data_IF_788628467141
#
_entry.id   IF_788628467141
#
_cell.length_a   1.000
_cell.length_b   1.000
_cell.length_c   1.000
_cell.angle_alpha   90.00
_cell.angle_beta   90.00
_cell.angle_gamma   90.00
#
_symmetry.space_group_name_H-M   'P 1'
#
loop_
_entity.id
_entity.type
_entity.pdbx_description
1 polymer ?
#
# COMPACT_ATOMS: atom_id res chain seq x y z
N UNK A 1 -23.12 15.08 23.68
CA UNK A 1 -22.43 14.11 24.54
C UNK A 1 -21.32 14.30 24.16
N UNK A 2 -20.27 15.34 25.00
CA UNK A 2 -18.94 16.02 24.92
C UNK A 2 -17.96 14.76 25.29
N UNK A 3 -16.93 14.76 23.89
CA UNK A 3 -16.12 13.66 24.13
C UNK A 3 -15.58 14.25 25.07
N UNK A 4 -14.88 13.69 26.45
CA UNK A 4 -13.73 13.49 27.29
C UNK A 4 -12.58 14.35 26.11
N UNK A 5 -12.23 15.35 27.12
CA UNK A 5 -10.74 16.08 26.75
C UNK A 5 -10.36 14.44 25.82
N UNK A 6 -8.90 13.99 26.57
CA UNK A 6 -8.23 13.04 26.32
C UNK A 6 -8.58 12.08 24.71
N UNK A 7 -10.44 12.13 24.39
CA UNK A 7 -10.14 11.45 23.00
C UNK A 7 -10.08 12.36 21.78
N UNK A 8 -10.21 13.77 21.89
CA UNK A 8 -10.09 14.88 20.81
C UNK A 8 -8.76 14.91 20.30
N UNK A 9 -7.79 14.74 21.83
CA UNK A 9 -6.60 14.65 21.43
C UNK A 9 -5.83 13.38 20.68
N UNK A 10 -6.68 12.29 21.31
CA UNK A 10 -5.93 10.82 20.63
C UNK A 10 -6.71 11.01 18.45
N UNK A 11 -7.78 11.80 18.66
CA UNK A 11 -8.02 11.79 17.39
C UNK A 11 -7.25 12.63 16.46
N UNK A 12 -6.57 13.62 16.84
CA UNK A 12 -6.16 14.66 16.15
C UNK A 12 -4.58 14.40 16.21
N UNK A 13 -4.02 13.62 17.22
CA UNK A 13 -2.59 12.93 16.82
C UNK A 13 -2.97 11.83 15.89
N UNK A 14 -3.80 11.05 15.97
CA UNK A 14 -3.84 10.14 15.12
C UNK A 14 -3.94 10.42 13.17
N UNK A 15 -4.72 11.63 13.18
CA UNK A 15 -4.68 12.86 11.76
C UNK A 15 -3.77 13.28 11.73
N UNK A 16 -2.61 13.39 12.68
CA UNK A 16 -1.61 14.34 12.15
C UNK A 16 -0.67 12.93 11.27
N UNK A 17 -0.78 11.99 12.50
CA UNK A 17 -0.05 10.46 11.61
C UNK A 17 -0.24 10.37 10.18
N UNK A 18 -1.43 10.40 9.67
CA UNK A 18 -1.80 10.31 8.69
C UNK A 18 -1.66 11.41 7.60
N UNK A 19 -1.98 12.97 8.17
CA UNK A 19 -1.35 13.41 7.47
C UNK A 19 0.85 13.22 7.13
N UNK A 20 1.42 13.74 7.73
CA UNK A 20 2.39 12.90 8.43
C UNK A 20 3.25 12.02 7.06
N UNK A 21 2.59 10.78 6.79
CA UNK A 21 2.30 10.19 5.91
C UNK A 21 1.96 10.02 4.83
N UNK A 22 0.79 10.70 4.12
CA UNK A 22 0.96 11.22 3.31
C UNK A 22 1.64 12.28 2.54
N UNK A 23 2.19 13.36 3.32
CA UNK A 23 3.20 14.14 2.88
C UNK A 23 4.71 13.66 2.36
N UNK A 24 4.97 12.57 3.08
CA UNK A 24 6.26 11.56 3.10
C UNK A 24 5.93 10.85 2.20
N UNK A 25 4.96 10.27 1.15
CA UNK A 25 4.26 9.40 0.04
C UNK A 25 5.16 8.68 -0.80
N UNK A 26 6.78 8.45 0.02
CA UNK A 26 8.18 7.75 -0.16
C UNK A 26 8.18 6.80 0.76
N UNK A 27 8.88 5.52 0.25
CA UNK A 27 9.30 4.00 1.45
C UNK A 27 10.56 4.80 1.95
N UNK A 28 10.77 5.17 2.86
CA UNK A 28 12.44 4.86 3.03
C UNK A 28 12.37 4.66 4.40
N UNK A 29 13.57 3.85 5.07
CA UNK A 29 14.25 3.21 6.74
C UNK A 29 13.26 4.09 7.37
N UNK A 30 14.37 5.28 6.92
CA UNK A 30 13.61 6.31 8.00
C UNK A 30 12.59 6.46 8.34
N UNK A 31 11.45 6.97 7.52
CA UNK A 31 10.27 6.44 7.69
C UNK A 31 9.43 5.65 8.21
N UNK A 32 10.08 4.86 8.19
CA UNK A 32 9.01 3.76 9.17
C UNK A 32 9.44 3.25 10.20
N UNK A 33 10.62 3.58 10.81
CA UNK A 33 10.88 4.42 12.25
C UNK A 33 10.42 5.61 12.86
N UNK A 34 10.44 6.01 12.09
CA UNK A 34 9.19 7.51 12.89
C UNK A 34 7.83 6.77 12.56
N UNK A 35 6.95 6.04 11.97
CA UNK A 35 6.12 5.91 11.78
C UNK A 35 5.66 5.05 13.19
N UNK A 36 6.78 4.34 13.02
CA UNK A 36 6.69 3.10 14.27
C UNK A 36 6.71 3.44 15.52
N UNK A 37 7.86 4.70 15.78
CA UNK A 37 7.64 5.33 16.99
C UNK A 37 6.05 6.53 16.96
N UNK A 38 5.65 6.70 16.26
CA UNK A 38 4.32 7.65 16.26
C UNK A 38 3.30 6.48 16.90
N UNK A 39 2.78 5.74 16.03
CA UNK A 39 1.88 4.73 16.37
C UNK A 39 2.42 4.18 17.50
N UNK A 40 3.14 3.32 18.20
CA UNK A 40 3.27 3.44 19.46
C UNK A 40 3.65 4.27 20.45
N UNK A 41 3.52 5.64 20.31
CA UNK A 41 3.48 6.70 21.21
C UNK A 41 1.81 6.80 21.16
N UNK A 42 1.02 6.64 20.50
CA UNK A 42 -0.12 6.89 20.06
C UNK A 42 -0.85 5.73 20.84
N UNK A 43 -0.08 4.70 20.83
CA UNK A 43 -0.92 3.09 21.21
C UNK A 43 -0.82 3.49 22.83
N UNK A 44 0.03 3.86 23.54
CA UNK A 44 0.31 4.50 24.94
C UNK A 44 -0.33 5.60 25.40
N UNK A 45 -0.69 6.52 24.50
CA UNK A 45 -1.67 7.35 24.62
C UNK A 45 -2.78 6.66 25.08
N UNK A 46 -3.29 5.42 24.29
CA UNK A 46 -5.11 5.17 24.06
C UNK A 46 -4.48 4.24 25.63
N UNK A 47 -3.79 3.79 25.93
CA UNK A 47 -3.97 2.32 26.81
C UNK A 47 -4.13 3.04 28.43
N UNK A 48 -3.39 4.10 28.38
CA UNK A 48 -4.70 4.89 29.38
C UNK A 48 -6.12 5.09 30.04
N UNK A 49 -6.56 5.26 29.08
CA UNK A 49 -8.05 5.12 29.10
C UNK A 49 -8.34 3.32 29.15
N UNK A 50 -9.30 3.55 30.64
CA UNK A 50 -9.16 2.21 30.90
C UNK A 50 -10.68 1.55 30.23
N UNK A 51 -11.63 2.06 29.11
CA UNK A 51 -12.34 1.48 28.22
C UNK A 51 -11.78 0.97 26.85
N UNK A 52 -10.27 1.72 26.77
CA UNK A 52 -9.48 1.02 25.75
C UNK A 52 -9.14 -0.34 26.13
N UNK A 53 -8.61 -0.77 27.86
CA UNK A 53 -8.21 -1.99 27.98
C UNK A 53 -9.28 -3.23 27.87
N UNK A 54 -10.60 -2.52 28.17
CA UNK A 54 -11.70 -3.52 28.35
C UNK A 54 -12.23 -3.99 26.26
N UNK A 55 -11.74 -2.82 25.64
CA UNK A 55 -11.95 -3.38 24.37
C UNK A 55 -11.06 -4.20 23.76
N UNK A 56 -9.72 -3.89 23.92
CA UNK A 56 -8.64 -4.42 23.87
C UNK A 56 -8.43 -6.29 24.46
N UNK A 57 -8.67 -6.09 25.61
CA UNK A 57 -9.13 -7.87 25.79
C UNK A 57 -10.22 -8.47 25.28
N UNK A 58 -11.59 -7.60 24.67
CA UNK A 58 -12.62 -8.14 23.45
C UNK A 58 -12.19 -8.59 22.34
N UNK A 59 -11.17 -7.35 21.79
CA UNK A 59 -10.74 -7.28 20.30
C UNK A 59 -9.85 -8.65 20.35
N UNK A 60 -8.94 -8.39 20.92
CA UNK A 60 -8.16 -10.39 21.40
C UNK A 60 -8.67 -11.76 21.57
N UNK A 61 -9.49 -11.42 22.64
CA UNK A 61 -10.56 -12.85 22.68
C UNK A 61 -11.14 -12.95 21.09
N UNK A 62 -11.96 -12.17 20.54
CA UNK A 62 -13.09 -12.12 19.38
C UNK A 62 -11.75 -12.26 18.35
N UNK A 63 -10.50 -12.41 18.36
CA UNK A 63 -9.73 -12.36 17.13
C UNK A 63 -8.48 -13.23 17.17
N UNK A 64 -8.51 -14.43 18.49
CA UNK A 64 -7.52 -14.89 18.74
C UNK A 64 -6.42 -16.10 17.93
N UNK A 65 -7.32 -16.37 16.75
CA UNK A 65 -6.54 -16.83 15.34
C UNK A 65 -5.74 -16.43 14.56
N UNK A 66 -6.63 -15.36 14.78
CA UNK A 66 -5.78 -14.44 13.85
C UNK A 66 -4.51 -13.58 14.49
N UNK A 67 -4.91 -13.05 15.55
CA UNK A 67 -3.32 -12.39 16.32
C UNK A 67 -2.63 -13.54 16.85
N UNK A 68 -2.50 -14.55 16.77
CA UNK A 68 -1.49 -15.85 17.04
C UNK A 68 -0.96 -15.97 15.67
N UNK A 69 -1.32 -16.01 14.33
CA UNK A 69 -0.70 -16.68 13.81
C UNK A 69 0.03 -15.20 13.10
N UNK A 70 -0.45 -14.10 13.28
CA UNK A 70 0.57 -12.94 13.16
C UNK A 70 1.81 -12.75 13.65
N UNK A 71 1.42 -13.04 15.31
CA UNK A 71 2.47 -13.03 16.25
C UNK A 71 3.46 -13.84 16.03
N UNK A 72 3.24 -15.12 15.90
CA UNK A 72 3.98 -15.93 14.94
C UNK A 72 4.69 -15.79 13.28
N UNK A 73 3.93 -15.13 12.63
CA UNK A 73 4.87 -14.49 11.68
C UNK A 73 5.59 -13.43 11.67
N UNK A 74 5.46 -12.67 12.78
CA UNK A 74 6.49 -11.85 14.32
C UNK A 74 7.94 -12.68 13.97
N UNK A 75 7.61 -13.54 14.68
CA UNK A 75 8.56 -14.06 15.66
C UNK A 75 9.23 -15.21 14.40
N UNK A 76 8.55 -15.32 13.03
CA UNK A 76 9.30 -15.68 12.23
C UNK A 76 10.09 -15.00 11.41
N UNK A 77 9.88 -13.74 11.24
CA UNK A 77 11.04 -12.36 10.68
C UNK A 77 12.02 -12.06 11.52
N UNK A 78 11.75 -12.35 12.52
CA UNK A 78 12.99 -12.56 13.64
C UNK A 78 13.85 -13.51 13.59
N UNK A 79 13.00 -14.20 13.44
CA UNK A 79 14.06 -15.57 13.02
C UNK A 79 15.16 -15.18 12.13
N UNK A 80 14.62 -14.65 10.90
CA UNK A 80 15.27 -14.58 9.40
C UNK A 80 16.27 -13.80 9.53
N UNK A 81 16.40 -12.80 10.69
CA UNK A 81 17.30 -11.26 11.23
C UNK A 81 18.00 -12.12 11.51
N UNK A 82 17.87 -13.11 12.91
CA UNK A 82 19.17 -13.46 13.75
C UNK A 82 20.14 -14.14 12.95
N UNK A 83 21.23 -13.87 14.07
CA UNK A 83 22.52 -14.31 13.32
C UNK A 83 22.77 -16.51 13.85
N UNK A 84 22.16 -17.08 12.76
CA UNK A 84 22.78 -18.38 13.32
C UNK A 84 24.11 -19.25 12.84
N UNK A 85 24.53 -20.26 13.04
CA UNK A 85 25.59 -21.10 12.85
C UNK A 85 25.88 -21.28 11.41
N UNK A 86 27.03 -20.60 10.97
CA UNK A 86 26.43 -20.76 9.23
C UNK A 86 26.26 -22.48 8.50
N UNK A 87 26.84 -23.41 9.52
CA UNK A 87 26.14 -24.48 9.02
C UNK A 87 24.91 -24.71 9.24
N UNK A 88 24.20 -24.45 9.69
CA UNK A 88 22.49 -24.26 9.77
C UNK A 88 21.84 -23.77 8.73
N UNK A 89 22.96 -22.76 7.88
CA UNK A 89 22.49 -22.07 6.66
C UNK A 89 22.28 -23.30 5.22
N UNK A 90 22.92 -24.37 5.64
CA UNK A 90 22.75 -25.36 4.54
C UNK A 90 21.71 -25.88 4.56
N UNK A 91 20.77 -25.88 5.57
CA UNK A 91 18.84 -25.64 5.57
C UNK A 91 18.17 -25.01 5.23
N UNK A 92 18.45 -23.50 5.84
CA UNK A 92 17.56 -23.01 5.68
C UNK A 92 17.90 -21.90 4.72
N UNK A 93 19.24 -21.81 4.34
CA UNK A 93 19.77 -20.78 3.11
C UNK A 93 20.41 -21.38 2.37
N UNK A 94 20.27 -22.44 1.67
CA UNK A 94 21.47 -23.58 0.79
C UNK A 94 22.01 -22.17 -0.08
N UNK A 95 21.42 -21.10 -1.00
CA UNK A 95 21.87 -20.73 -1.75
C UNK A 95 22.81 -19.28 -1.10
N UNK A 96 22.14 -19.11 -0.05
CA UNK A 96 23.13 -17.71 0.73
C UNK A 96 24.73 -18.57 1.64
N UNK A 97 24.51 -20.34 1.42
CA UNK A 97 25.52 -20.86 2.27
C UNK A 97 26.70 -21.24 0.98
N UNK A 98 25.84 -21.61 0.27
CA UNK A 98 27.24 -21.47 -1.58
C UNK A 98 27.70 -19.99 -1.37
N UNK A 99 26.81 -18.85 -1.42
CA UNK A 99 27.40 -17.85 -1.74
C UNK A 99 28.87 -17.22 -0.86
N UNK A 100 28.19 -18.01 0.51
CA UNK A 100 29.30 -17.50 1.42
C UNK A 100 30.31 -18.17 1.63
N UNK A 101 30.30 -19.45 1.24
CA UNK A 101 31.81 -20.52 1.03
C UNK A 101 32.33 -19.62 0.14
N UNK A 102 32.00 -19.46 -1.23
CA UNK A 102 32.00 -18.90 -2.51
C UNK A 102 33.58 -17.42 -2.18
N UNK A 103 32.67 -16.71 -1.29
CA UNK A 103 33.72 -15.48 -0.84
C UNK A 103 34.99 -16.18 0.35
N UNK A 104 34.98 -17.25 -0.02
CA UNK A 104 36.18 -17.79 1.44
C UNK A 104 36.27 -16.73 2.69
N UNK A 105 34.80 -16.75 3.22
CA UNK A 105 34.75 -15.64 4.77
C UNK A 105 35.06 -16.84 5.81
N UNK A 106 35.39 -16.91 6.97
CA UNK A 106 35.68 -17.13 7.55
C UNK A 106 34.27 -16.36 8.74
N UNK A 107 33.01 -16.56 8.81
CA UNK A 107 32.05 -16.28 9.21
C UNK A 107 31.78 -17.53 9.44
N UNK A 108 31.58 -17.35 11.24
CA UNK A 108 31.00 -18.05 12.27
C UNK A 108 29.57 -18.42 11.96
N UNK A 109 29.07 -16.93 12.10
CA UNK A 109 27.36 -16.70 12.00
C UNK A 109 26.80 -15.73 10.67
N UNK A 110 25.56 -16.53 10.66
CA UNK A 110 25.17 -15.24 9.26
C UNK A 110 23.63 -15.58 9.76
N UNK A 111 22.67 -14.73 9.16
CA UNK A 111 21.59 -14.36 9.21
C UNK A 111 20.88 -15.36 7.61
N UNK A 112 19.43 -15.89 7.95
CA UNK A 112 18.94 -15.90 6.71
C UNK A 112 18.80 -15.36 5.74
N UNK A 113 18.37 -13.94 6.18
CA UNK A 113 17.94 -12.38 5.43
C UNK A 113 20.04 -11.75 4.87
N UNK A 114 19.41 -11.92 3.60
CA UNK A 114 20.50 -11.36 3.04
C UNK A 114 20.71 -9.82 3.26
N UNK A 115 19.55 -9.52 3.96
CA UNK A 115 19.87 -7.69 4.22
C UNK A 115 19.23 -7.47 5.49
N UNK A 116 20.11 -7.73 6.21
CA UNK A 116 19.25 -8.44 7.63
C UNK A 116 18.98 -6.58 8.53
N UNK A 117 19.50 -5.67 8.03
CA UNK A 117 18.94 -4.10 8.83
C UNK A 117 17.71 -3.90 8.05
N UNK A 118 17.81 -4.09 6.28
CA UNK A 118 16.16 -3.78 5.85
C UNK A 118 15.25 -4.64 6.36
N UNK A 119 15.81 -6.07 6.66
CA UNK A 119 14.67 -7.40 7.17
C UNK A 119 13.94 -6.32 8.78
N UNK A 120 14.54 -6.13 9.40
CA UNK A 120 14.76 -5.53 10.62
C UNK A 120 13.66 -4.77 10.89
N UNK A 121 13.77 -3.45 9.63
CA UNK A 121 13.18 -1.91 9.08
C UNK A 121 11.72 -2.80 8.54
N UNK A 122 11.33 -3.50 7.86
CA UNK A 122 10.32 -4.39 7.65
C UNK A 122 9.57 -5.13 8.24
N UNK A 123 10.42 -5.37 10.21
CA UNK A 123 9.82 -6.11 10.81
C UNK A 123 9.40 -4.51 11.86
N UNK A 124 9.77 -3.54 12.36
CA UNK A 124 8.50 -2.49 12.69
C UNK A 124 7.79 -2.33 12.03
N UNK A 125 7.85 -2.22 10.47
CA UNK A 125 6.68 -1.74 9.99
C UNK A 125 5.37 -2.74 10.43
N UNK A 126 5.73 -4.25 10.03
CA UNK A 126 4.43 -5.10 10.52
C UNK A 126 4.21 -4.95 11.74
N UNK A 127 4.84 -4.68 12.49
CA UNK A 127 4.44 -4.63 14.08
C UNK A 127 3.99 -3.43 14.44
N UNK A 128 3.94 -2.22 13.78
CA UNK A 128 3.25 -1.32 12.98
C UNK A 128 2.40 -0.86 13.03
N UNK A 129 1.84 -2.14 11.93
CA UNK A 129 0.31 -2.34 11.33
C UNK A 129 -0.28 -3.06 12.07
N UNK A 130 0.23 -4.07 13.17
CA UNK A 130 -0.52 -4.58 14.00
C UNK A 130 -1.38 -3.86 15.09
N UNK A 131 -0.65 -3.09 15.35
CA UNK A 131 -0.69 -1.99 16.47
C UNK A 131 -1.72 -1.15 15.81
N UNK A 132 -1.74 -0.28 14.86
CA UNK A 132 -2.44 0.35 13.95
C UNK A 132 -4.04 -0.32 13.38
N UNK A 133 -3.89 -1.44 13.13
CA UNK A 133 -5.40 -2.32 12.72
C UNK A 133 -5.85 -2.33 14.24
N UNK A 134 -5.09 -2.72 15.65
CA UNK A 134 -5.92 -2.51 16.90
C UNK A 134 -6.51 -1.29 17.36
N UNK A 135 -6.00 -0.51 17.23
CA UNK A 135 -6.36 1.32 16.94
C UNK A 135 -7.52 1.71 16.49
N UNK A 136 -7.37 1.66 14.85
CA UNK A 136 -8.58 1.64 13.96
C UNK A 136 -9.64 0.82 14.47
N UNK A 137 -9.90 -0.21 14.96
CA UNK A 137 -10.95 -0.81 15.47
C UNK A 137 -11.63 -0.47 16.62
N UNK A 138 -10.66 0.22 17.29
CA UNK A 138 -11.07 0.60 18.70
C UNK A 138 -11.57 2.20 18.60
N UNK A 139 -11.50 3.12 17.70
CA UNK A 139 -11.47 4.56 17.19
C UNK A 139 -12.61 4.41 16.48
N UNK A 140 -12.99 3.25 15.72
CA UNK A 140 -14.15 3.17 14.55
C UNK A 140 -15.21 2.35 14.99
N UNK A 141 -15.48 1.75 16.18
CA UNK A 141 -16.14 1.13 16.81
C UNK A 141 -17.71 1.90 16.76
N UNK A 142 -16.97 3.29 16.65
CA UNK A 142 -18.73 4.41 17.01
C UNK A 142 -18.91 4.78 15.35
N UNK A 143 -19.84 4.65 14.65
CA UNK A 143 -20.22 5.22 13.00
C UNK A 143 -20.23 6.72 13.42
N UNK A 144 -20.07 7.24 14.41
CA UNK A 144 -19.76 8.84 14.32
C UNK A 144 -18.34 8.78 14.05
N UNK A 145 -17.84 8.31 14.56
CA UNK A 145 -15.67 8.51 14.46
C UNK A 145 -15.48 8.24 12.97
N UNK A 146 -15.93 7.03 12.48
CA UNK A 146 -16.31 6.39 10.88
C UNK A 146 -16.28 7.58 10.14
N UNK A 147 -17.41 8.21 10.18
CA UNK A 147 -17.52 9.11 9.57
C UNK A 147 -17.18 10.14 9.14
N UNK A 148 -16.27 10.95 10.27
CA UNK A 148 -15.26 11.70 10.52
C UNK A 148 -14.49 11.24 9.49
N UNK A 149 -13.28 10.09 9.93
CA UNK A 149 -12.54 9.11 9.15
C UNK A 149 -12.78 9.43 7.38
N UNK A 150 -14.03 9.16 7.08
CA UNK A 150 -14.39 9.42 5.79
C UNK A 150 -14.53 10.48 5.62
N UNK A 151 -14.61 11.96 5.94
CA UNK A 151 -15.03 12.90 5.58
C UNK A 151 -12.93 13.64 5.68
N UNK A 152 -12.25 13.18 6.67
CA UNK A 152 -11.14 13.84 6.42
C UNK A 152 -10.51 12.77 5.46
N UNK A 153 -10.47 11.32 5.28
CA UNK A 153 -9.85 10.85 3.95
C UNK A 153 -10.29 11.20 2.75
N UNK A 154 -11.44 12.34 2.68
CA UNK A 154 -12.02 12.55 1.42
C UNK A 154 -11.41 14.03 1.13
N UNK A 155 -10.87 14.72 2.05
CA UNK A 155 -10.36 16.47 2.43
C UNK A 155 -8.94 15.78 1.95
N UNK A 156 -8.19 14.50 2.58
CA UNK A 156 -6.73 14.90 2.31
C UNK A 156 -7.06 13.99 0.38
N UNK A 157 -7.76 13.34 0.01
CA UNK A 157 -7.36 12.74 -1.23
C UNK A 157 -7.57 13.83 -2.46
N UNK A 158 -8.87 14.60 -2.22
CA UNK A 158 -9.20 16.23 -2.74
C UNK A 158 -7.59 16.91 -2.60
N UNK A 159 -7.67 17.40 -1.29
CA UNK A 159 -6.09 18.45 -1.84
C UNK A 159 -4.97 17.16 -2.10
N UNK A 160 -4.57 16.17 -2.40
CA UNK A 160 -3.64 15.64 -2.75
C UNK A 160 -3.84 15.52 -4.18
N UNK A 161 -4.80 15.34 -5.02
CA UNK A 161 -5.63 15.51 -6.01
C UNK A 161 -5.34 16.51 -7.14
N UNK A 162 -5.53 17.56 -6.19
CA UNK A 162 -5.61 19.33 -6.40
C UNK A 162 -4.49 19.41 -6.65
N UNK A 163 -3.13 19.49 -5.93
CA UNK A 163 -1.86 19.55 -5.72
C UNK A 163 -1.30 18.69 -7.27
N UNK A 164 -1.10 17.34 -7.16
CA UNK A 164 -0.94 16.45 -8.17
C UNK A 164 -0.88 17.11 -9.40
N UNK A 165 -2.91 17.45 -10.06
CA UNK A 165 -3.10 17.63 -11.32
C UNK A 165 -2.28 18.97 -11.14
N UNK A 166 -2.54 20.28 -10.29
CA UNK A 166 -1.66 21.21 -10.80
C UNK A 166 -0.02 21.03 -11.37
N UNK A 167 0.37 20.34 -10.10
CA UNK A 167 1.79 20.22 -10.88
C UNK A 167 2.50 19.89 -12.03
N UNK A 168 1.55 18.62 -12.45
CA UNK A 168 1.53 17.76 -13.72
C UNK A 168 1.03 18.83 -14.93
N UNK A 169 -0.10 19.42 -14.62
CA UNK A 169 -0.46 20.44 -15.73
C UNK A 169 0.55 21.61 -15.37
N UNK A 170 1.53 22.66 -14.72
CA UNK A 170 2.00 23.31 -14.69
C UNK A 170 3.54 22.65 -15.28
N UNK A 171 3.62 21.06 -15.86
CA UNK A 171 5.04 20.63 -16.07
C UNK A 171 6.19 20.08 -15.24
N UNK A 172 5.37 20.00 -13.72
CA UNK A 172 6.47 19.59 -12.96
C UNK A 172 6.91 20.72 -12.20
N UNK A 173 6.84 21.99 -12.19
CA UNK A 173 7.73 23.30 -11.95
C UNK A 173 8.46 23.01 -10.12
N UNK A 174 9.09 23.05 -9.94
CA UNK A 174 9.68 23.22 -9.05
C UNK A 174 9.02 24.84 -7.69
N UNK A 175 7.90 24.09 -7.57
CA UNK A 175 6.79 25.81 -6.86
C UNK A 175 7.13 25.52 -5.19
N UNK A 176 7.31 24.23 -4.71
CA UNK A 176 7.13 24.09 -3.00
C UNK A 176 8.10 23.42 -2.60
N UNK A 177 9.93 23.08 -3.58
CA UNK A 177 10.82 22.58 -3.05
C UNK A 177 10.72 21.15 -2.21
N UNK A 178 9.25 20.82 -2.32
CA UNK A 178 9.45 19.53 -2.46
C UNK A 178 9.94 18.21 -3.56
N UNK A 179 10.54 17.19 -3.05
CA UNK A 179 11.70 16.78 -3.77
C UNK A 179 10.87 16.68 -5.55
N UNK A 180 11.87 17.12 -6.31
CA UNK A 180 11.45 16.78 -7.60
C UNK A 180 11.53 15.54 -7.45
N UNK A 181 10.34 14.77 -7.96
CA UNK A 181 10.24 13.39 -8.37
C UNK A 181 9.63 14.09 -10.21
N UNK A 182 10.98 13.89 -10.89
CA UNK A 182 10.89 14.53 -12.28
C UNK A 182 9.84 13.68 -13.14
N UNK A 183 8.67 13.11 -12.76
CA UNK A 183 7.99 12.56 -13.03
C UNK A 183 7.14 13.41 -14.39
N UNK A 184 7.68 13.81 -15.46
CA UNK A 184 6.63 14.49 -16.54
C UNK A 184 5.96 14.18 -17.32
N UNK A 185 5.44 12.49 -17.20
CA UNK A 185 4.74 12.00 -18.03
C UNK A 185 3.09 11.47 -17.36
N UNK A 186 3.07 12.09 -15.62
CA UNK A 186 1.76 11.25 -15.19
C UNK A 186 1.92 11.90 -13.80
N UNK A 187 0.90 12.28 -12.89
CA UNK A 187 0.29 12.97 -11.79
C UNK A 187 0.74 11.83 -10.58
N UNK A 188 1.86 12.49 -9.56
CA UNK A 188 2.19 11.60 -8.74
C UNK A 188 1.91 12.21 -7.22
N UNK A 189 1.59 13.49 -7.26
CA UNK A 189 1.64 14.37 -6.02
C UNK A 189 2.97 14.40 -5.19
N UNK A 190 2.59 13.63 -3.79
CA UNK A 190 4.31 13.63 -2.82
C UNK A 190 4.37 12.09 -2.99
N UNK A 191 3.46 11.51 -3.80
CA UNK A 191 4.36 9.64 -3.94
C UNK A 191 5.54 9.52 -4.90
N UNK A 192 6.57 8.81 -5.04
CA UNK A 192 7.50 8.39 -6.58
C UNK A 192 6.84 7.54 -7.14
N UNK A 193 6.30 6.55 -6.78
CA UNK A 193 5.34 6.02 -7.60
C UNK A 193 3.65 5.93 -7.96
N UNK A 194 3.72 6.58 -9.29
CA UNK A 194 2.23 6.64 -9.75
C UNK A 194 1.36 5.52 -9.41
N UNK A 195 1.64 4.46 -9.23
CA UNK A 195 0.40 3.23 -8.83
C UNK A 195 0.20 3.23 -7.92
N UNK A 196 0.96 3.53 -6.85
CA UNK A 196 0.64 3.26 -5.32
C UNK A 196 -0.05 4.87 -4.81
N UNK A 197 0.41 6.43 -5.39
CA UNK A 197 -0.36 7.52 -5.30
C UNK A 197 -1.94 7.15 -5.71
N UNK A 198 -2.42 6.34 -6.91
CA UNK A 198 -3.45 6.38 -7.31
C UNK A 198 -4.22 5.15 -6.67
N UNK A 199 -4.01 4.34 -6.04
CA UNK A 199 -4.27 3.35 -4.67
C UNK A 199 -4.67 4.06 -3.54
N UNK A 200 -4.09 5.15 -3.37
CA UNK A 200 -4.24 6.19 -1.91
C UNK A 200 -5.40 6.98 -2.55
N UNK A 201 -5.25 6.95 -3.71
CA UNK A 201 -6.43 8.61 -4.26
C UNK A 201 -7.88 7.39 -4.48
N UNK A 202 -7.96 6.45 -4.81
CA UNK A 202 -8.96 5.49 -4.65
C UNK A 202 -9.68 4.96 -3.38
N UNK A 203 -8.54 4.89 -2.54
CA UNK A 203 -8.72 4.71 -0.91
C UNK A 203 -9.98 6.14 -0.31
N UNK A 204 -9.30 6.87 -0.95
CA UNK A 204 -9.80 8.31 -0.62
C UNK A 204 -11.58 8.27 -1.71
N UNK A 205 -11.27 7.72 -2.94
CA UNK A 205 -12.69 8.19 -3.66
C UNK A 205 -13.34 7.11 -2.60
N UNK A 206 -13.43 5.71 -2.39
CA UNK A 206 -14.00 5.21 -1.55
C UNK A 206 -14.68 6.21 -0.58
N UNK A 207 -14.23 6.40 0.48
CA UNK A 207 -14.55 7.13 1.88
C UNK A 207 -15.44 8.22 0.86
N UNK A 208 -15.28 8.93 0.16
CA UNK A 208 -16.23 10.23 -0.06
C UNK A 208 -17.51 9.43 -0.46
N UNK A 209 -17.42 8.03 -1.48
CA UNK A 209 -18.79 7.70 -2.03
C UNK A 209 -19.26 7.02 -0.47
N UNK A 210 -18.75 6.55 0.31
CA UNK A 210 -19.37 5.97 1.36
C UNK A 210 -19.93 7.21 2.81
N UNK A 211 -18.82 8.58 2.49
CA UNK A 211 -19.79 9.64 3.15
C UNK A 211 -20.63 10.16 2.50
N UNK A 212 -21.07 9.95 1.63
CA UNK A 212 -22.20 10.55 0.86
C UNK A 212 -23.39 9.76 0.97
N UNK A 213 -22.97 8.38 0.85
CA UNK A 213 -23.60 6.87 1.27
C UNK A 213 -24.50 7.06 2.50
N UNK A 214 -23.68 7.70 3.68
CA UNK A 214 -24.20 7.34 4.89
C UNK A 214 -24.76 9.01 5.18
N UNK A 215 -24.94 9.87 4.70
CA UNK A 215 -25.29 11.33 4.66
C UNK A 215 -26.96 11.03 4.47
N UNK A 216 -27.34 10.24 4.14
CA UNK A 216 -28.94 10.26 3.91
C UNK A 216 -29.62 10.54 5.36
N UNK A 217 -29.29 10.32 6.49
CA UNK A 217 -29.54 9.94 7.57
C UNK A 217 -29.53 11.44 8.57
N UNK A 218 -28.87 12.46 7.70
CA UNK A 218 -27.84 13.48 8.43
C UNK A 218 -28.88 14.76 7.97
N UNK A 219 -30.28 15.08 7.72
CA UNK A 219 -30.83 16.46 7.13
C UNK A 219 -30.16 17.74 7.06
N UNK A 220 -29.45 17.62 8.28
CA UNK A 220 -28.74 18.84 8.73
C UNK A 220 -27.06 19.53 7.57
N UNK A 221 -26.61 18.89 6.87
CA UNK A 221 -25.66 18.54 5.91
C UNK A 221 -25.40 18.91 4.97
N UNK A 222 -26.68 19.41 4.08
CA UNK A 222 -27.02 20.10 2.96
C UNK A 222 -24.88 20.28 2.18
N UNK A 223 -24.57 21.02 2.83
CA UNK A 223 -23.18 21.81 2.50
C UNK A 223 -22.10 20.66 2.67
N UNK A 224 -22.37 20.00 3.45
CA UNK A 224 -21.17 19.05 3.45
C UNK A 224 -21.34 18.02 2.26
N UNK A 225 -22.70 17.83 1.92
CA UNK A 225 -22.96 16.88 0.64
C UNK A 225 -22.42 17.09 -0.56
N UNK A 226 -22.56 18.61 -0.77
CA UNK A 226 -21.99 19.31 -1.91
C UNK A 226 -20.36 19.16 -1.88
N UNK A 227 -19.44 19.86 -0.72
CA UNK A 227 -18.54 19.65 -0.64
C UNK A 227 -17.63 18.18 -1.09
N UNK A 228 -18.32 17.11 -0.30
CA UNK A 228 -18.28 15.64 -1.07
C UNK A 228 -17.84 15.39 -2.24
N UNK A 229 -19.21 15.72 -3.06
CA UNK A 229 -19.11 15.52 -4.72
C UNK A 229 -18.40 16.38 -4.93
N UNK A 230 -18.41 17.22 -4.81
CA UNK A 230 -16.55 18.54 -5.36
C UNK A 230 -15.35 17.34 -4.69
N UNK A 231 -15.24 16.72 -3.98
CA UNK A 231 -14.24 16.17 -3.65
C UNK A 231 -13.96 14.66 -4.34
N UNK A 232 -15.03 14.24 -4.84
CA UNK A 232 -15.23 13.33 -5.90
C UNK A 232 -14.42 13.24 -7.31
N UNK A 233 -15.08 14.54 -7.91
CA UNK A 233 -14.83 15.15 -9.18
C UNK A 233 -13.44 15.04 -9.00
N UNK A 234 -12.41 16.27 -8.25
CA UNK A 234 -11.17 16.30 -7.98
C UNK A 234 -10.14 14.99 -7.78
N UNK A 235 -10.57 13.97 -7.07
CA UNK A 235 -10.26 13.07 -6.69
C UNK A 235 -10.43 11.84 -8.12
N UNK A 236 -10.93 11.82 -8.45
CA UNK A 236 -11.46 11.30 -9.95
C UNK A 236 -10.55 11.63 -11.45
N UNK A 237 -10.38 13.21 -11.12
CA UNK A 237 -9.81 13.73 -12.17
C UNK A 237 -8.01 13.28 -11.59
N UNK A 238 -8.06 13.70 -10.35
CA UNK A 238 -6.18 13.30 -9.66
C UNK A 238 -6.01 11.66 -10.07
N UNK A 239 -7.16 10.60 -9.86
CA UNK A 239 -6.86 9.74 -10.33
C UNK A 239 -6.41 9.21 -11.93
N UNK A 240 -7.07 9.89 -12.95
CA UNK A 240 -7.66 9.07 -13.68
C UNK A 240 -5.89 10.08 -14.67
N UNK A 241 -5.37 11.24 -14.24
CA UNK A 241 -4.31 11.81 -14.54
C UNK A 241 -3.30 11.23 -13.95
N UNK A 242 -3.12 10.21 -13.05
CA UNK A 242 -1.64 8.92 -12.94
C UNK A 242 -1.51 8.09 -13.64
N UNK A 243 -2.08 7.98 -14.57
CA UNK A 243 -1.90 7.15 -15.97
C UNK A 243 -1.89 5.86 -15.52
N UNK A 244 -2.06 5.37 -13.78
CA UNK A 244 -1.63 4.28 -13.90
C UNK A 244 -3.28 3.08 -14.15
N UNK A 245 -2.09 2.48 -14.62
CA UNK A 245 -3.14 0.79 -15.37
C UNK A 245 -3.41 -0.17 -14.49
N UNK A 246 -2.97 -0.13 -13.30
CA UNK A 246 -4.00 -0.68 -11.93
C UNK A 246 -4.48 0.37 -11.65
N UNK A 247 -4.57 1.53 -11.02
CA UNK A 247 -5.23 2.51 -10.96
C UNK A 247 -6.63 2.42 -11.52
N UNK A 248 -6.44 3.04 -12.47
CA UNK A 248 -7.93 2.91 -13.85
C UNK A 248 -8.86 1.88 -13.62
N UNK A 249 -7.75 0.18 -13.30
CA UNK A 249 -8.83 -1.17 -13.79
C UNK A 249 -9.15 -0.99 -12.22
N UNK A 250 -8.88 -0.65 -11.21
CA UNK A 250 -9.37 -0.67 -10.15
C UNK A 250 -10.60 0.26 -9.86
N UNK A 251 -10.36 1.34 -10.39
CA UNK A 251 -11.57 2.46 -10.33
C UNK A 251 -12.72 2.02 -11.17
N UNK A 252 -12.83 1.47 -11.86
CA UNK A 252 -13.71 0.63 -12.92
C UNK A 252 -14.30 -0.31 -12.12
N UNK A 253 -13.63 -1.01 -11.84
CA UNK A 253 -13.79 -2.29 -11.36
C UNK A 253 -14.18 -2.27 -10.01
N UNK A 254 -14.05 -1.10 -8.83
CA UNK A 254 -15.21 -0.42 -8.04
C UNK A 254 -16.33 0.31 -8.23
N UNK A 255 -16.33 1.05 -9.41
CA UNK A 255 -17.22 1.60 -10.05
C UNK A 255 -18.55 0.79 -10.19
N UNK A 256 -18.19 -0.60 -11.40
CA UNK A 256 -18.86 -2.04 -11.29
C UNK A 256 -19.46 -2.40 -10.09
N UNK A 257 -18.61 -2.30 -9.06
CA UNK A 257 -19.21 -3.42 -7.71
C UNK A 257 -20.37 -2.26 -7.15
N UNK A 258 -20.26 -1.12 -7.21
CA UNK A 258 -20.90 -0.23 -6.88
C UNK A 258 -22.26 -0.11 -7.22
N UNK A 259 -22.03 -0.05 -8.78
CA UNK A 259 -23.29 -0.39 -9.60
C UNK A 259 -24.20 -1.61 -9.14
N UNK A 260 -23.07 -2.75 -9.49
CA UNK A 260 -24.21 -4.09 -8.90
C UNK A 260 -25.02 -4.33 -8.00
N UNK A 261 -23.88 -3.46 -6.70
CA UNK A 261 -24.72 -3.55 -5.35
C UNK A 261 -25.73 -2.73 -4.64
N UNK A 262 -26.09 -1.14 -5.98
CA UNK A 262 -27.22 -0.38 -5.60
C UNK A 262 -28.35 -1.03 -6.97
N UNK A 263 -28.06 -1.70 -7.53
CA UNK A 263 -28.73 -2.40 -8.44
C UNK A 263 -29.92 -3.44 -8.18
N UNK A 264 -28.69 -4.42 -7.91
CA UNK A 264 -29.54 -5.84 -7.61
C UNK A 264 -29.28 -6.31 -5.97
N UNK A 265 -28.87 -5.68 -5.33
CA UNK A 265 -28.54 -6.39 -3.67
C UNK A 265 -29.87 -5.07 -2.96
N UNK A 266 -29.12 -3.51 -3.20
CA UNK A 266 -30.07 -3.03 -2.35
C UNK A 266 -31.66 -3.09 -2.33
N UNK A 267 -32.43 -2.94 -1.62
CA UNK A 267 -33.78 -3.07 -1.58
C UNK A 267 -34.20 -1.52 -1.55
N UNK A 268 -33.53 -0.51 -1.13
CA UNK A 268 -33.99 0.97 -1.50
C UNK A 268 -32.67 1.61 -2.32
N UNK A 269 -33.73 1.77 -3.63
CA UNK A 269 -32.82 2.54 -4.46
C UNK A 269 -32.32 3.74 -4.39
N UNK A 270 -30.99 4.55 -4.75
CA UNK A 270 -30.38 5.31 -4.53
C UNK A 270 -29.90 5.77 -5.75
N UNK A 271 -30.95 7.05 -6.33
CA UNK A 271 -30.62 7.50 -8.22
C UNK A 271 -29.44 8.36 -8.35
N UNK A 272 -29.47 9.35 -6.62
CA UNK A 272 -28.73 9.95 -6.55
C UNK A 272 -27.05 9.59 -6.34
N UNK A 273 -26.80 8.70 -5.70
CA UNK A 273 -25.82 7.95 -5.75
C UNK A 273 -25.18 7.04 -6.69
N UNK A 274 -26.69 6.25 -7.72
CA UNK A 274 -25.93 5.85 -9.03
C UNK A 274 -25.80 6.75 -9.77
N UNK A 275 -26.48 8.02 -9.85
CA UNK A 275 -26.22 9.13 -10.79
C UNK A 275 -24.67 9.73 -10.48
N UNK A 276 -24.04 10.06 -9.19
CA UNK A 276 -22.65 10.16 -9.65
C UNK A 276 -21.48 8.74 -9.79
N UNK A 277 -21.98 7.74 -9.80
CA UNK A 277 -20.86 6.69 -9.99
C UNK A 277 -21.11 6.68 -11.88
N UNK A 278 -22.29 6.79 -12.35
CA UNK A 278 -22.38 7.74 -13.66
C UNK A 278 -21.40 8.77 -14.17
N UNK A 279 -21.45 9.55 -13.20
CA UNK A 279 -20.47 10.38 -14.09
C UNK A 279 -18.98 10.29 -13.30
N UNK A 280 -18.45 9.69 -12.81
CA UNK A 280 -17.37 9.43 -12.45
C UNK A 280 -16.49 8.20 -13.55
N UNK A 281 -17.50 7.66 -13.92
CA UNK A 281 -17.34 6.34 -15.43
C UNK A 281 -16.98 7.49 -16.61
N UNK A 282 -18.66 8.72 -16.81
CA UNK A 282 -18.13 9.58 -17.94
C UNK A 282 -16.98 10.37 -17.81
N UNK A 283 -16.61 11.08 -16.61
CA UNK A 283 -15.26 11.52 -16.23
C UNK A 283 -14.29 10.74 -16.82
N UNK A 284 -13.97 9.62 -16.64
CA UNK A 284 -12.77 9.15 -16.60
C UNK A 284 -12.80 8.68 -18.53
N UNK A 285 -14.10 8.37 -18.59
CA UNK A 285 -13.99 8.05 -20.26
C UNK A 285 -13.68 8.99 -21.00
N UNK A 286 -13.98 10.22 -20.70
CA UNK A 286 -13.91 11.80 -21.19
C UNK A 286 -12.56 12.22 -21.23
N UNK A 287 -11.50 12.48 -20.00
CA UNK A 287 -10.14 12.62 -19.83
C UNK A 287 -9.19 11.24 -20.41
N UNK A 288 -9.83 10.36 -20.51
CA UNK A 288 -8.70 9.20 -21.33
C UNK A 288 -9.22 9.21 -23.06
N UNK A 289 -10.67 9.74 -23.07
CA UNK A 289 -10.34 9.45 -24.58
C UNK A 289 -10.69 10.73 -25.40
N UNK A 290 -10.88 11.82 -24.91
CA UNK A 290 -10.84 12.99 -25.72
C UNK A 290 -10.15 13.68 -25.08
N UNK A 291 -9.52 14.14 -23.59
CA UNK A 291 -8.41 14.96 -23.34
C UNK A 291 -6.89 14.52 -23.97
N UNK A 292 -6.48 13.10 -23.98
CA UNK A 292 -5.10 12.88 -24.03
C UNK A 292 -5.58 12.40 -25.10
N UNK A 293 -6.56 12.19 -26.05
CA UNK A 293 -6.76 11.45 -27.51
C UNK A 293 -6.30 9.50 -27.61
N UNK A 294 -6.90 9.15 -28.57
CA UNK A 294 -6.47 7.80 -28.40
C UNK A 294 -4.90 7.32 -28.55
N UNK A 295 -4.37 8.03 -29.59
CA UNK A 295 -3.29 7.69 -29.59
C UNK A 295 -2.05 6.95 -28.14
N UNK A 296 -2.16 8.09 -27.27
CA UNK A 296 -1.64 7.60 -25.96
C UNK A 296 -2.43 6.45 -25.32
N UNK A 297 -3.43 6.18 -25.57
CA UNK A 297 -4.04 5.10 -25.22
C UNK A 297 -3.31 3.91 -25.95
N UNK A 298 -3.66 3.80 -27.70
CA UNK A 298 -2.64 2.83 -27.93
C UNK A 298 -1.58 2.79 -28.23
N UNK A 299 -0.58 3.93 -27.94
CA UNK A 299 0.60 3.61 -27.71
C UNK A 299 1.81 2.93 -26.52
N UNK A 300 0.11 3.12 -25.38
CA UNK A 300 0.79 1.99 -24.27
C UNK A 300 -0.39 0.73 -24.48
N UNK A 301 -0.43 0.38 -25.34
CA UNK A 301 -1.48 -1.10 -25.74
C UNK A 301 0.11 -1.66 -26.59
N UNK A 302 0.59 -0.07 -27.67
CA UNK A 302 1.56 -0.75 -28.20
C UNK A 302 2.60 -1.27 -27.91
N UNK A 303 3.35 -0.66 -26.49
CA UNK A 303 4.01 -0.58 -25.47
C UNK A 303 3.76 -2.00 -24.91
N UNK A 304 2.21 -2.70 -24.71
CA UNK A 304 2.94 -3.77 -24.07
C UNK A 304 2.90 -4.90 -25.00
N UNK A 305 2.78 -4.79 -26.70
CA UNK A 305 3.10 -5.64 -27.45
C UNK A 305 4.25 -5.36 -27.69
N UNK A 306 5.26 -4.27 -27.40
CA UNK A 306 6.51 -4.13 -27.53
C UNK A 306 7.07 -5.11 -26.53
N UNK A 307 6.56 -5.09 -24.88
CA UNK A 307 7.11 -5.90 -23.81
C UNK A 307 6.66 -7.42 -23.89
N UNK A 308 5.39 -7.50 -24.85
CA UNK A 308 5.60 -9.35 -24.79
C UNK A 308 6.66 -9.30 -26.13
N UNK A 309 6.54 -8.77 -26.97
CA UNK A 309 7.63 -8.59 -28.23
C UNK A 309 9.48 -9.33 -27.88
N UNK A 310 9.69 -8.51 -26.68
CA UNK A 310 11.03 -8.55 -26.07
C UNK A 310 10.97 -9.36 -25.73
N UNK A 311 10.06 -10.14 -25.02
CA UNK A 311 10.16 -12.03 -24.71
C UNK A 311 10.60 -12.57 -25.26
N UNK A 312 10.14 -12.53 -26.79
CA UNK A 312 10.51 -13.21 -27.89
C UNK A 312 11.97 -13.01 -28.35
N UNK A 313 12.66 -11.44 -28.03
CA UNK A 313 14.03 -11.29 -28.98
C UNK A 313 14.21 -11.23 -27.81
N UNK A 314 15.98 -12.11 -27.52
CA UNK A 314 17.03 -12.95 -26.36
C UNK A 314 17.88 -11.10 -26.65
N UNK A 315 17.24 -10.16 -26.96
CA UNK A 315 18.51 -8.75 -26.89
C UNK A 315 18.15 -8.20 -25.84
N UNK A 316 19.50 -8.06 -25.11
CA UNK A 316 19.74 -7.23 -23.90
C UNK A 316 18.96 -6.28 -23.12
N UNK A 317 17.60 -6.09 -23.23
CA UNK A 317 17.13 -5.15 -22.70
C UNK A 317 16.82 -5.20 -21.74
N UNK A 318 17.17 -4.52 -20.00
CA UNK A 318 16.73 -4.27 -19.01
C UNK A 318 15.16 -4.13 -18.97
N UNK A 319 13.87 -5.18 -19.00
CA UNK A 319 13.06 -5.09 -18.83
C UNK A 319 12.43 -5.42 -17.95
N UNK A 320 10.63 -5.10 -17.24
CA UNK A 320 10.19 -5.36 -16.16
C UNK A 320 10.11 -6.75 -16.01
N UNK A 321 9.95 -7.01 -17.54
CA UNK A 321 9.50 -8.54 -17.42
C UNK A 321 10.81 -9.73 -16.74
N UNK A 322 11.86 -9.16 -17.48
CA UNK A 322 13.07 -9.95 -17.15
C UNK A 322 13.75 -9.92 -15.56
N UNK A 323 12.95 -8.97 -15.19
CA UNK A 323 12.94 -8.62 -13.39
C UNK A 323 12.01 -9.75 -12.55
N UNK A 324 10.61 -9.47 -13.13
CA UNK A 324 9.87 -10.63 -13.09
C UNK A 324 9.86 -12.01 -13.01
N UNK A 325 11.02 -12.39 -14.38
CA UNK A 325 11.30 -13.71 -14.62
C UNK A 325 12.72 -14.46 -13.47
N UNK A 326 13.32 -13.15 -13.36
CA UNK A 326 14.37 -13.17 -12.63
C UNK A 326 13.81 -13.81 -10.93
N UNK A 327 13.10 -12.51 -10.58
CA UNK A 327 12.78 -12.98 -9.17
C UNK A 327 11.55 -14.12 -8.98
N UNK A 328 10.94 -14.68 -10.20
CA UNK A 328 10.43 -15.83 -10.27
C UNK A 328 11.30 -16.83 -9.88
N UNK A 329 12.58 -17.40 -10.49
CA UNK A 329 13.63 -17.60 -10.62
C UNK A 329 14.13 -17.93 -9.26
N UNK A 330 14.52 -16.85 -8.74
CA UNK A 330 14.80 -16.51 -7.10
C UNK A 330 13.81 -16.97 -5.90
N UNK A 331 12.69 -16.74 -6.50
CA UNK A 331 11.75 -17.45 -5.52
C UNK A 331 11.65 -18.89 -5.72
N UNK A 332 11.90 -19.32 -6.50
CA UNK A 332 12.14 -21.05 -6.42
C UNK A 332 13.31 -21.34 -5.87
N UNK A 333 14.89 -20.60 -5.92
CA UNK A 333 15.87 -20.95 -5.04
C UNK A 333 15.70 -21.09 -3.44
N UNK A 334 14.71 -19.63 -2.92
CA UNK A 334 14.52 -19.65 -1.83
C UNK A 334 13.24 -20.05 -1.18
N UNK A 335 12.39 -21.13 -1.72
CA UNK A 335 11.03 -21.38 -1.75
C UNK A 335 10.51 -21.20 -0.15
N UNK A 336 11.30 -21.97 0.59
CA UNK A 336 10.72 -22.36 1.77
C UNK A 336 10.86 -21.11 2.85
N UNK A 337 12.20 -20.62 3.25
CA UNK A 337 12.29 -19.71 3.78
C UNK A 337 12.61 -18.33 3.14
N UNK A 338 12.87 -18.10 2.56
CA UNK A 338 13.00 -16.86 1.64
C UNK A 338 14.55 -16.33 1.99
N UNK A 339 14.78 -14.85 1.38
CA UNK A 339 15.61 -14.29 1.09
C UNK A 339 15.72 -13.22 2.04
N UNK A 340 14.99 -13.11 2.86
CA UNK A 340 14.55 -11.98 3.88
C UNK A 340 13.83 -10.80 3.24
N UNK A 341 12.99 -10.31 4.24
CA UNK A 341 12.05 -9.11 3.57
C UNK A 341 12.99 -7.42 3.80
N UNK A 342 12.54 -6.90 2.58
CA UNK A 342 13.43 -5.54 1.82
C UNK A 342 14.78 -6.09 1.15
N UNK A 343 15.08 -7.91 0.84
CA UNK A 343 16.57 -7.89 0.50
C UNK A 343 16.65 -7.98 -1.32
N UNK A 344 15.49 -7.84 -1.53
CA UNK A 344 15.30 -7.95 -2.78
C UNK A 344 16.62 -7.25 -4.04
N UNK A 345 16.94 -5.73 -3.70
CA UNK A 345 17.77 -5.08 -4.07
C UNK A 345 18.95 -5.74 -4.14
N UNK A 346 19.44 -6.08 -3.12
CA UNK A 346 20.57 -6.80 -2.79
C UNK A 346 20.56 -8.36 -3.03
N UNK A 347 19.48 -9.43 -3.40
CA UNK A 347 19.56 -10.28 -3.85
C UNK A 347 20.00 -10.24 -5.56
N UNK A 348 19.00 -8.89 -6.55
CA UNK A 348 19.72 -8.60 -7.96
C UNK A 348 20.85 -8.28 -7.90
N UNK A 349 21.53 -7.42 -7.25
CA UNK A 349 22.96 -6.99 -7.53
C UNK A 349 23.83 -8.18 -7.41
N UNK A 350 23.33 -9.29 -6.52
CA UNK A 350 24.19 -10.42 -6.62
C UNK A 350 24.12 -11.35 -7.65
N UNK A 351 23.01 -11.95 -8.28
CA UNK A 351 22.39 -12.86 -8.64
C UNK A 351 22.16 -12.24 -10.57
N UNK A 352 21.79 -11.16 -10.30
CA UNK A 352 21.41 -11.12 -11.79
C UNK A 352 22.35 -11.00 -13.09
N UNK A 353 22.64 -11.77 -13.98
CA UNK A 353 23.62 -12.43 -14.72
C UNK A 353 24.10 -11.28 -15.68
N UNK A 354 23.55 -9.89 -15.71
CA UNK A 354 23.93 -9.18 -16.17
C UNK A 354 24.54 -7.60 -15.88
N UNK A 355 25.98 -7.62 -16.18
CA UNK A 355 26.16 -6.50 -16.11
C UNK A 355 25.93 -4.92 -16.29
N UNK A 356 24.81 -5.07 -16.14
CA UNK A 356 24.06 -3.55 -16.24
C UNK A 356 23.90 -2.66 -14.91
N UNK A 357 24.52 -1.54 -15.43
CA UNK A 357 24.61 0.35 -14.88
C UNK A 357 23.25 0.10 -14.02
N UNK A 358 21.99 -0.44 -14.23
CA UNK A 358 20.54 -0.66 -13.95
C UNK A 358 20.29 -1.32 -12.70
N UNK A 359 19.61 -1.36 -11.92
CA UNK A 359 19.25 -2.00 -11.08
C UNK A 359 17.82 -1.81 -10.63
N UNK A 360 16.97 -3.37 -9.93
CA UNK A 360 16.07 -3.22 -9.87
C UNK A 360 15.82 -3.19 -7.72
N UNK A 361 15.24 -2.44 -7.30
CA UNK A 361 14.69 -2.24 -6.19
C UNK A 361 13.67 -3.02 -5.93
N UNK A 362 12.44 -3.63 -6.41
CA UNK A 362 11.57 -4.35 -6.62
C UNK A 362 11.47 -5.44 -7.59
N UNK A 363 10.76 -6.51 -7.49
CA UNK A 363 10.44 -7.38 -8.68
C UNK A 363 9.38 -7.17 -9.53
N UNK A 364 8.69 -5.63 -9.53
CA UNK A 364 7.72 -5.42 -10.01
C UNK A 364 6.19 -6.74 -10.29
N UNK A 365 6.65 -7.77 -9.57
CA UNK A 365 5.46 -8.19 -8.94
C UNK A 365 5.50 -8.69 -7.70
N UNK A 366 3.92 -8.23 -6.74
CA UNK A 366 4.23 -8.36 -5.49
C UNK A 366 4.16 -9.40 -4.85
N UNK A 367 3.44 -10.47 -5.84
CA UNK A 367 3.24 -12.09 -5.58
C UNK A 367 4.91 -12.65 -5.12
N UNK A 368 5.64 -12.78 -6.28
CA UNK A 368 6.71 -13.08 -6.03
C UNK A 368 7.74 -13.01 -5.82
N UNK A 369 7.79 -11.51 -5.33
CA UNK A 369 8.61 -10.79 -4.60
C UNK A 369 8.04 -10.89 -2.51
N UNK A 370 7.09 -10.63 -2.10
CA UNK A 370 6.19 -11.68 -1.36
C UNK A 370 6.62 -13.28 -0.74
N UNK A 371 6.31 -13.76 -1.65
CA UNK A 371 6.93 -15.42 -1.54
C UNK A 371 8.01 -15.53 -1.63
N UNK A 372 9.09 -14.74 -2.68
CA UNK A 372 10.38 -14.62 -2.35
C UNK A 372 11.22 -14.05 -0.92
N UNK A 373 10.81 -13.23 -0.86
CA UNK A 373 11.43 -12.47 0.49
C UNK A 373 10.54 -13.26 2.08
N UNK A 374 9.29 -13.99 1.62
CA UNK A 374 8.88 -14.59 3.26
C UNK A 374 9.29 -15.96 3.23
N UNK A 375 9.31 -16.56 2.16
CA UNK A 375 9.07 -17.79 1.79
C UNK A 375 7.28 -18.61 1.59
N UNK A 376 7.27 -19.82 1.25
CA UNK A 376 6.22 -20.55 1.22
C UNK A 376 6.04 -20.34 3.18
N UNK A 377 6.81 -20.49 3.80
CA UNK A 377 6.51 -20.31 5.36
C UNK A 377 6.03 -18.77 6.02
N UNK A 378 6.35 -18.11 5.47
CA UNK A 378 6.24 -17.04 6.06
C UNK A 378 4.97 -16.38 5.59
N UNK A 379 4.69 -16.88 4.34
CA UNK A 379 4.00 -16.33 3.42
C UNK A 379 2.09 -17.27 4.06
N UNK A 380 2.46 -18.63 4.19
CA UNK A 380 1.33 -19.41 4.59
C UNK A 380 0.80 -18.82 6.05
N UNK A 381 2.26 -18.05 7.30
CA UNK A 381 1.56 -17.59 8.18
C UNK A 381 0.86 -16.76 8.43
N UNK A 382 1.24 -15.63 7.51
CA UNK A 382 0.30 -14.08 7.11
C UNK A 382 -0.42 -13.99 6.45
N UNK A 383 -0.82 -15.31 5.19
CA UNK A 383 -2.33 -15.45 5.17
C UNK A 383 -3.08 -16.34 5.60
N UNK A 384 -2.63 -16.92 6.70
CA UNK A 384 -3.32 -17.81 7.82
C UNK A 384 -4.08 -16.44 9.03
N UNK A 385 -3.03 -15.46 9.06
CA UNK A 385 -3.54 -14.67 10.11
C UNK A 385 -4.94 -13.76 8.97
N UNK A 386 -4.58 -13.60 7.89
CA UNK A 386 -5.96 -12.69 7.37
C UNK A 386 -7.02 -13.45 7.04
N UNK A 387 -6.87 -14.76 6.75
CA UNK A 387 -8.03 -15.44 6.51
C UNK A 387 -9.28 -15.50 7.90
N UNK A 388 -7.87 -15.91 8.87
CA UNK A 388 -8.64 -16.38 10.08
C UNK A 388 -9.74 -14.95 11.01
N UNK A 389 -9.23 -13.77 10.16
CA UNK A 389 -9.92 -12.84 10.67
C UNK A 389 -11.39 -12.46 10.07
N UNK A 390 -11.52 -13.28 8.90
CA UNK A 390 -12.69 -13.38 7.82
C UNK A 390 -13.82 -14.73 8.94
N UNK A 391 -12.93 -15.35 9.66
CA UNK A 391 -13.59 -16.82 9.53
C UNK A 391 -14.21 -16.33 11.63
#
# INVERSE_FOLDING_TARGET
MHLSKNKKYQYSFFILILIYSVFNGGNSNLLIQINFLLISFFYILCSRDKNYNLHFKYFVRENKKSIYFYILFLFYLLFQILPLPVDSLKFFSPEKYKYLISLNSDFKFSSISLAPSNSFFQLLNFCSLLILVFILKMIFYQERHKNRLYLFLSFIGFLSALIATFLYLSGNVDILSFKNYNNTSASTGFFVNRGVFSIFLLFCLISSLECLRNSKNIKDNFIISVYVRLFVVFITIGLVTTFSRIGNFLLLSTMLFYMVNEIFIKKEKNNTFRNIILIIVLIDIFILGIYFGSSRIIDRFNLLDNEFAEIANIEVNFSRFQVIKFALHQTYNYLFFGYGPGSFEILFQINFPELTNKYANHAHSDLFQFIGEFGLFGFALFFLSIFSFFI
#
